data_IF_604173473227
#
_entry.id   IF_604173473227
#
_cell.length_a   1.000
_cell.length_b   1.000
_cell.length_c   1.000
_cell.angle_alpha   90.00
_cell.angle_beta   90.00
_cell.angle_gamma   90.00
#
_symmetry.space_group_name_H-M   'P 1'
#
loop_
_entity.id
_entity.type
_entity.pdbx_description
1 polymer ?
#
# COMPACT_ATOMS: atom_id res chain seq x y z
N UNK A 1 -3.48 -14.06 1.98
CA UNK A 1 -2.92 -14.76 3.21
C UNK A 1 -3.62 -14.09 4.49
N UNK A 2 -4.14 -15.26 5.06
CA UNK A 2 -4.97 -14.69 6.18
C UNK A 2 -3.85 -14.46 7.79
N UNK A 3 -3.79 -13.73 8.03
CA UNK A 3 -2.96 -13.91 9.47
C UNK A 3 -4.30 -14.00 10.68
N UNK A 4 -3.67 -15.39 10.56
CA UNK A 4 -4.81 -16.16 11.84
C UNK A 4 -4.39 -15.58 13.34
N UNK A 5 -4.85 -14.32 13.80
CA UNK A 5 -4.20 -14.34 15.46
C UNK A 5 -5.38 -15.49 15.98
N UNK A 6 -4.82 -16.61 16.34
CA UNK A 6 -5.38 -17.17 16.74
C UNK A 6 -5.62 -16.61 18.90
N UNK A 7 -6.47 -16.54 19.15
CA UNK A 7 -6.85 -16.35 21.04
C UNK A 7 -6.37 -17.53 21.34
N UNK A 8 -5.40 -18.18 22.05
CA UNK A 8 -5.41 -19.17 23.48
C UNK A 8 -6.37 -18.98 24.54
N UNK A 9 -7.53 -19.64 24.05
CA UNK A 9 -8.36 -19.87 24.90
C UNK A 9 -8.11 -21.30 25.71
N UNK A 10 -6.73 -21.17 26.57
CA UNK A 10 -6.30 -22.14 27.53
C UNK A 10 -6.08 -21.77 28.88
N UNK A 11 -6.92 -21.38 30.26
CA UNK A 11 -6.77 -20.66 31.42
C UNK A 11 -5.32 -20.93 32.46
N UNK A 12 -4.97 -22.15 31.83
CA UNK A 12 -3.60 -22.64 32.83
C UNK A 12 -2.13 -22.97 32.50
N UNK A 13 -1.82 -22.18 31.47
CA UNK A 13 -0.39 -21.53 31.55
C UNK A 13 0.11 -20.48 30.67
N UNK A 14 1.17 -19.68 31.36
CA UNK A 14 1.48 -18.61 31.29
C UNK A 14 2.83 -18.94 30.42
N UNK A 15 2.74 -19.37 29.24
CA UNK A 15 3.74 -19.47 27.79
C UNK A 15 3.45 -18.09 27.52
N UNK A 16 3.99 -16.77 27.88
CA UNK A 16 4.89 -15.57 27.12
C UNK A 16 5.15 -16.88 26.00
N UNK A 17 4.61 -16.65 25.03
CA UNK A 17 5.19 -16.66 23.87
C UNK A 17 5.67 -15.58 22.72
N UNK A 18 6.31 -14.64 23.11
CA UNK A 18 6.92 -13.34 22.34
C UNK A 18 7.13 -14.22 21.23
N UNK A 19 6.19 -14.16 20.36
CA UNK A 19 6.19 -14.18 18.74
C UNK A 19 6.88 -12.75 18.35
N UNK A 20 7.87 -12.64 17.83
CA UNK A 20 8.12 -11.56 16.83
C UNK A 20 7.39 -11.91 15.45
N UNK A 21 6.45 -10.72 15.22
CA UNK A 21 5.29 -10.89 14.57
C UNK A 21 5.55 -10.13 13.59
N UNK A 22 6.10 -10.88 12.34
CA UNK A 22 6.14 -10.32 11.05
C UNK A 22 5.10 -10.23 10.21
N UNK A 23 4.87 -8.77 9.66
CA UNK A 23 3.38 -9.08 9.02
C UNK A 23 3.52 -8.36 7.66
N UNK A 24 2.95 -8.55 6.69
CA UNK A 24 3.31 -7.62 5.28
C UNK A 24 2.13 -6.78 5.01
N UNK A 25 2.42 -6.12 3.87
CA UNK A 25 1.69 -4.97 3.29
C UNK A 25 0.62 -4.97 3.41
N UNK A 26 -0.83 -5.83 3.83
CA UNK A 26 -2.10 -6.09 4.13
C UNK A 26 -2.37 -5.27 5.65
N UNK A 27 -1.23 -5.56 6.31
CA UNK A 27 -1.18 -4.19 7.57
C UNK A 27 -0.59 -3.27 7.37
N UNK A 28 1.20 -3.28 7.14
CA UNK A 28 1.73 -2.14 6.77
C UNK A 28 1.78 -0.81 7.73
N UNK A 29 1.16 -0.21 7.62
CA UNK A 29 1.55 1.07 8.43
C UNK A 29 0.14 1.78 8.75
N UNK A 30 -1.13 0.70 8.74
CA UNK A 30 -2.34 1.05 9.00
C UNK A 30 -2.91 0.74 10.29
N UNK A 31 -3.34 1.88 10.84
CA UNK A 31 -3.68 2.14 11.95
C UNK A 31 -5.19 1.71 12.59
N UNK A 32 -6.25 1.82 11.56
CA UNK A 32 -7.45 0.97 11.11
C UNK A 32 -7.36 -0.78 11.62
N UNK A 33 -6.22 -0.97 11.52
CA UNK A 33 -5.71 -2.69 11.57
C UNK A 33 -5.40 -2.91 13.47
N UNK A 34 -4.87 -2.09 13.62
CA UNK A 34 -5.05 -2.52 14.77
C UNK A 34 -5.34 -1.38 16.06
N UNK A 35 -6.29 -0.78 15.64
CA UNK A 35 -7.38 0.19 16.52
C UNK A 35 -7.96 -1.05 17.37
N UNK A 36 -7.79 -0.64 18.96
CA UNK A 36 -8.49 -1.54 19.79
C UNK A 36 -7.79 -2.76 20.16
N UNK A 37 -6.77 -2.53 19.04
CA UNK A 37 -5.62 -3.76 19.73
C UNK A 37 -4.01 -3.53 19.74
N UNK A 38 -3.80 -2.22 20.20
CA UNK A 38 -2.82 -1.42 19.72
C UNK A 38 -1.56 -2.49 20.86
N UNK A 39 -1.96 -2.54 22.46
CA UNK A 39 -1.20 -3.69 23.24
C UNK A 39 -0.79 -4.58 22.64
N UNK A 40 -1.68 -5.59 21.97
CA UNK A 40 -1.21 -6.41 21.49
C UNK A 40 -0.19 -6.88 20.19
N UNK A 41 -0.39 -5.85 19.57
CA UNK A 41 0.53 -5.04 17.96
C UNK A 41 1.90 -4.51 18.56
N UNK A 42 1.82 -4.35 19.38
CA UNK A 42 3.21 -3.82 20.28
C UNK A 42 4.43 -4.52 19.85
N UNK A 43 4.73 -4.03 19.52
CA UNK A 43 6.60 -4.51 19.17
C UNK A 43 6.29 -5.54 17.80
N UNK A 44 5.42 -5.03 16.92
CA UNK A 44 5.25 -6.22 15.52
C UNK A 44 5.80 -5.86 14.54
N UNK A 45 6.58 -6.42 13.67
CA UNK A 45 7.25 -5.46 12.76
C UNK A 45 6.42 -5.84 11.25
N UNK A 46 6.64 -4.39 10.41
CA UNK A 46 5.71 -4.98 9.23
C UNK A 46 6.28 -4.65 8.39
N UNK A 47 5.90 -5.07 7.12
CA UNK A 47 6.64 -4.71 5.94
C UNK A 47 5.51 -3.84 4.55
N UNK A 48 5.71 -2.74 4.26
CA UNK A 48 5.34 -1.94 3.48
C UNK A 48 6.23 -2.06 2.04
N UNK A 49 5.05 -1.92 0.83
CA UNK A 49 5.85 -1.28 -0.57
C UNK A 49 6.57 -0.26 0.01
N UNK A 50 7.75 0.32 -0.69
CA UNK A 50 8.38 1.81 -0.42
C UNK A 50 7.19 2.65 -1.65
N UNK A 51 7.04 3.32 -1.07
CA UNK A 51 5.86 4.29 -2.35
C UNK A 51 6.64 6.00 -1.98
N UNK A 52 7.19 6.48 -3.21
CA UNK A 52 7.17 7.84 -2.93
C UNK A 52 5.96 9.10 -2.88
N UNK A 53 5.99 10.04 -2.55
CA UNK A 53 5.08 11.17 -2.15
C UNK A 53 5.19 11.77 -3.35
N UNK A 54 3.58 12.07 -4.24
CA UNK A 54 3.46 12.31 -5.96
C UNK A 54 2.56 13.81 -5.44
N UNK A 55 3.99 14.96 -5.58
CA UNK A 55 3.28 16.13 -5.00
C UNK A 55 2.17 16.70 -5.58
N UNK A 56 2.62 16.59 -7.11
CA UNK A 56 1.47 17.21 -8.20
C UNK A 56 0.06 16.46 -7.79
N UNK A 57 0.15 15.37 -7.57
CA UNK A 57 -1.02 15.11 -7.14
C UNK A 57 -2.13 15.68 -6.03
N UNK A 58 -1.49 16.00 -5.34
CA UNK A 58 -1.99 16.92 -3.98
C UNK A 58 -2.59 18.03 -4.38
N UNK A 59 -1.87 18.75 -5.58
CA UNK A 59 -2.43 20.15 -5.84
C UNK A 59 -3.48 20.05 -6.77
N UNK A 60 -3.39 18.79 -7.81
CA UNK A 60 -4.60 18.49 -8.46
C UNK A 60 -5.85 18.43 -7.45
N UNK A 61 -5.75 17.41 -6.78
CA UNK A 61 -6.62 16.86 -5.82
C UNK A 61 -7.21 17.54 -4.44
N UNK A 62 -6.14 18.35 -3.77
CA UNK A 62 -6.42 19.25 -2.99
C UNK A 62 -7.35 20.46 -3.42
N UNK A 63 -7.70 20.61 -4.87
CA UNK A 63 -7.95 21.78 -5.41
C UNK A 63 -9.36 21.54 -5.93
N UNK A 64 -9.56 20.18 -6.19
CA UNK A 64 -11.01 19.81 -6.69
C UNK A 64 -12.40 20.29 -6.03
N UNK A 65 -13.35 20.71 -6.78
CA UNK A 65 -14.88 21.47 -6.10
C UNK A 65 -15.71 20.55 -6.95
N UNK A 66 -16.76 20.06 -6.14
CA UNK A 66 -18.06 19.94 -7.20
C UNK A 66 -18.68 20.85 -7.93
N UNK A 67 -18.48 22.01 -8.16
CA UNK A 67 -18.99 22.77 -9.19
C UNK A 67 -17.77 22.50 -10.77
N UNK A 68 -16.64 22.43 -10.69
CA UNK A 68 -15.63 22.48 -11.47
C UNK A 68 -15.29 20.99 -11.78
N UNK A 69 -15.14 20.04 -10.82
CA UNK A 69 -14.84 18.37 -11.85
C UNK A 69 -16.55 17.72 -12.04
N UNK A 70 -16.11 18.16 -13.67
CA UNK A 70 -16.97 17.53 -14.80
C UNK A 70 -16.50 15.88 -14.98
N UNK A 71 -15.37 15.71 -15.08
CA UNK A 71 -14.75 14.66 -14.99
C UNK A 71 -15.01 13.21 -14.89
N UNK A 72 -15.27 13.16 -13.84
CA UNK A 72 -15.27 12.25 -12.30
C UNK A 72 -17.22 12.60 -12.37
N UNK A 73 -18.13 11.19 -13.05
CA UNK A 73 -19.52 11.23 -12.86
C UNK A 73 -20.00 10.89 -11.21
N UNK A 74 -18.88 10.59 -10.02
CA UNK A 74 -19.32 9.77 -8.97
C UNK A 74 -18.56 11.06 -7.84
N UNK A 75 -17.95 11.88 -8.12
CA UNK A 75 -17.60 13.12 -7.53
C UNK A 75 -18.62 13.44 -6.55
N UNK A 76 -19.78 14.27 -7.25
CA UNK A 76 -20.78 14.69 -6.23
C UNK A 76 -20.92 13.80 -5.33
N UNK A 77 -21.45 12.34 -5.36
CA UNK A 77 -21.59 11.50 -4.36
C UNK A 77 -20.23 11.20 -3.38
N UNK A 78 -19.02 11.42 -4.18
CA UNK A 78 -17.99 11.13 -3.23
C UNK A 78 -18.02 12.54 -2.10
N UNK A 79 -18.31 13.49 -2.49
CA UNK A 79 -18.09 14.96 -1.75
C UNK A 79 -19.41 14.68 -0.58
N UNK A 80 -20.59 14.63 -1.62
CA UNK A 80 -21.48 14.22 -0.37
C UNK A 80 -21.46 13.61 0.57
N UNK A 81 -20.87 12.15 0.69
CA UNK A 81 -20.34 11.17 1.33
C UNK A 81 -19.20 11.58 2.28
N UNK A 82 -18.07 11.95 1.83
CA UNK A 82 -17.50 12.47 2.95
C UNK A 82 -17.49 13.62 3.51
N UNK A 83 -18.49 14.68 3.27
CA UNK A 83 -18.55 15.85 4.00
C UNK A 83 -19.87 15.81 4.43
N UNK A 84 -20.65 14.54 4.56
CA UNK A 84 -21.93 14.38 5.45
C UNK A 84 -22.56 15.60 4.99
N UNK A 85 -23.28 15.62 3.83
CA UNK A 85 -23.44 17.07 3.83
C UNK A 85 -24.44 16.78 1.68
N UNK A 86 -25.66 17.60 1.86
CA UNK A 86 -26.23 17.38 0.47
C UNK A 86 -26.18 18.80 -0.52
N UNK A 87 -25.65 18.26 -1.45
CA UNK A 87 -25.43 19.35 -2.87
C UNK A 87 -27.06 19.87 -3.32
N UNK A 88 -27.26 21.01 -2.78
CA UNK A 88 -28.56 21.15 -3.10
C UNK A 88 -28.80 21.46 -4.38
N UNK A 89 -29.66 21.25 -5.21
CA UNK A 89 -29.75 21.93 -6.65
C UNK A 89 -28.58 20.95 -8.21
N UNK A 90 -27.91 20.31 -7.18
CA UNK A 90 -27.45 18.85 -8.72
C UNK A 90 -27.80 17.73 -8.91
N UNK A 91 -27.90 17.50 -9.87
CA UNK A 91 -28.41 16.28 -10.68
C UNK A 91 -28.69 15.16 -9.58
N UNK A 92 -27.13 14.83 -8.67
CA UNK A 92 -26.82 13.95 -7.75
C UNK A 92 -27.42 13.94 -6.95
N UNK A 93 -28.08 14.87 -6.03
CA UNK A 93 -28.45 15.66 -4.39
C UNK A 93 -28.97 13.73 -4.14
N UNK A 94 -28.13 14.36 -2.48
CA UNK A 94 -28.39 13.02 -1.98
C UNK A 94 -29.57 13.21 -0.80
N UNK A 95 -30.55 12.52 -0.28
CA UNK A 95 -31.58 12.76 0.41
C UNK A 95 -31.26 11.87 1.58
N UNK A 96 -30.16 11.18 1.83
CA UNK A 96 -29.44 10.71 2.78
C UNK A 96 -28.62 11.95 3.72
N UNK A 97 -28.53 13.36 3.23
CA UNK A 97 -28.08 13.92 4.20
C UNK A 97 -28.62 15.09 4.48
N UNK A 98 -29.27 15.64 5.51
CA UNK A 98 -29.80 16.84 6.01
C UNK A 98 -29.17 18.17 6.53
N UNK A 99 -27.98 17.83 6.41
CA UNK A 99 -27.13 19.06 6.33
C UNK A 99 -26.82 19.61 4.77
N UNK A 100 -26.61 21.33 4.59
CA UNK A 100 -26.59 21.59 3.16
C UNK A 100 -25.16 21.66 3.06
N UNK A 101 -24.26 21.28 2.12
CA UNK A 101 -22.83 21.41 1.42
C UNK A 101 -23.05 23.03 1.39
N UNK A 102 -21.44 23.79 2.22
CA UNK A 102 -21.59 25.35 2.26
C UNK A 102 -20.67 26.05 1.53
N UNK A 103 -19.75 25.12 0.77
CA UNK A 103 -18.76 25.43 -0.50
C UNK A 103 -17.48 25.54 0.93
N UNK A 104 -17.59 25.70 1.56
CA UNK A 104 -16.22 25.82 2.91
C UNK A 104 -15.82 24.93 3.25
N UNK A 105 -16.74 23.43 2.62
CA UNK A 105 -15.87 22.05 2.41
C UNK A 105 -14.83 21.85 1.94
N UNK A 106 -13.36 21.43 2.57
CA UNK A 106 -12.15 21.60 1.78
C UNK A 106 -11.64 20.21 1.79
N UNK A 107 -11.07 19.50 1.08
CA UNK A 107 -10.30 18.17 0.85
C UNK A 107 -9.17 18.33 1.58
N UNK A 108 -8.60 19.26 2.28
CA UNK A 108 -6.95 19.39 3.12
C UNK A 108 -7.11 18.58 4.16
N UNK A 109 -8.78 18.81 4.58
CA UNK A 109 -9.38 18.43 6.09
C UNK A 109 -9.18 16.58 6.72
N UNK A 110 -8.36 16.17 7.08
CA UNK A 110 -7.69 15.03 7.35
C UNK A 110 -7.27 14.33 6.24
N UNK A 111 -6.31 14.78 5.39
CA UNK A 111 -5.69 14.60 4.07
C UNK A 111 -4.72 13.58 4.35
N UNK A 112 -4.34 12.57 3.64
CA UNK A 112 -3.04 12.00 3.87
C UNK A 112 -3.18 11.02 2.21
N UNK A 113 -1.99 11.29 1.72
CA UNK A 113 -1.91 10.96 0.13
C UNK A 113 -1.71 9.62 0.85
N UNK A 114 -2.43 8.35 -0.37
CA UNK A 114 -2.48 7.37 0.19
C UNK A 114 -1.18 6.54 -0.71
N UNK A 115 -0.45 5.73 -0.04
CA UNK A 115 0.84 5.26 -0.45
C UNK A 115 1.49 4.53 -1.36
N UNK A 116 -0.20 4.05 -2.00
CA UNK A 116 -0.22 3.04 -3.30
C UNK A 116 -0.25 4.36 -4.90
N UNK A 117 -0.13 5.32 -4.49
CA UNK A 117 -0.66 6.33 -5.36
C UNK A 117 0.43 6.34 -6.58
N UNK A 118 1.41 6.27 -6.18
CA UNK A 118 2.40 6.62 -6.73
C UNK A 118 2.41 5.26 -7.90
N UNK A 119 2.40 3.89 -7.79
CA UNK A 119 2.27 2.74 -8.34
C UNK A 119 0.86 3.11 -9.55
N UNK A 120 0.00 3.50 -8.76
CA UNK A 120 -1.47 3.41 -9.79
C UNK A 120 -0.72 4.52 -10.94
N UNK A 121 -0.42 5.54 -10.75
CA UNK A 121 0.08 6.21 -11.72
C UNK A 121 0.97 6.02 -12.45
N UNK A 122 2.63 4.76 -12.23
CA UNK A 122 3.13 4.73 -12.61
C UNK A 122 2.73 3.58 -13.82
N UNK A 123 1.83 2.89 -13.02
CA UNK A 123 0.60 1.59 -13.73
C UNK A 123 0.40 2.02 -15.28
N UNK A 124 -0.40 3.26 -14.93
CA UNK A 124 -0.66 3.80 -16.21
C UNK A 124 0.25 4.52 -17.31
N UNK A 125 1.01 4.63 -16.73
CA UNK A 125 2.71 5.55 -17.55
C UNK A 125 3.08 4.06 -18.20
N UNK A 126 2.89 3.16 -17.83
CA UNK A 126 3.82 2.08 -17.94
C UNK A 126 2.54 1.40 -19.37
N UNK A 127 1.32 1.34 -18.90
CA UNK A 127 0.81 1.25 -20.40
C UNK A 127 0.73 2.39 -21.52
N UNK A 128 0.86 3.35 -21.30
CA UNK A 128 0.94 4.14 -21.84
C UNK A 128 2.43 4.15 -22.61
N UNK A 129 3.02 4.07 -22.19
CA UNK A 129 4.60 3.92 -23.06
C UNK A 129 4.33 2.59 -23.75
N UNK A 130 4.35 1.53 -23.39
CA UNK A 130 4.14 0.37 -24.08
C UNK A 130 2.90 0.47 -25.54
N UNK A 131 2.16 1.13 -25.09
CA UNK A 131 1.31 1.20 -26.39
C UNK A 131 2.18 2.48 -27.36
N UNK A 132 2.68 3.59 -26.48
CA UNK A 132 3.37 4.28 -27.70
C UNK A 132 4.53 3.84 -28.35
N UNK A 133 5.28 3.04 -27.53
CA UNK A 133 6.72 2.37 -28.19
C UNK A 133 5.92 1.36 -29.39
N UNK A 134 4.91 0.06 -29.27
CA UNK A 134 4.34 -0.48 -30.11
C UNK A 134 3.70 0.45 -31.27
N UNK A 135 2.93 1.75 -31.38
CA UNK A 135 3.10 2.62 -32.41
C UNK A 135 3.70 3.25 -33.26
N UNK A 136 4.96 3.26 -32.30
CA UNK A 136 5.97 3.69 -33.02
C UNK A 136 6.79 2.53 -33.96
N UNK A 137 7.00 1.45 -33.09
CA UNK A 137 6.97 0.56 -34.05
C UNK A 137 6.34 -0.25 -35.55
N UNK A 138 4.76 -0.19 -35.31
CA UNK A 138 4.22 -0.74 -35.89
C UNK A 138 3.48 0.28 -36.95
N UNK A 139 3.85 1.67 -36.77
CA UNK A 139 2.69 2.80 -37.81
C UNK A 139 4.37 3.51 -37.52
N UNK A 140 5.58 3.29 -38.32
CA UNK A 140 6.40 4.45 -38.39
C UNK A 140 5.82 5.34 -39.04
N UNK A 141 6.19 7.14 -38.69
CA UNK A 141 5.49 8.38 -39.83
C UNK A 141 4.14 8.23 -39.60
N UNK A 142 3.12 7.39 -38.99
CA UNK A 142 1.94 7.28 -39.08
C UNK A 142 1.31 8.54 -37.83
N UNK A 143 0.47 9.52 -37.52
CA UNK A 143 0.17 10.03 -36.55
C UNK A 143 -1.35 8.83 -36.33
N UNK A 144 -1.12 8.90 -35.19
CA UNK A 144 -2.25 7.74 -34.70
C UNK A 144 -2.26 6.72 -34.65
N UNK A 145 -3.26 5.85 -34.74
CA UNK A 145 -3.44 4.18 -34.80
C UNK A 145 -3.78 3.72 -36.35
N UNK A 146 -2.82 3.30 -36.78
CA UNK A 146 -2.69 2.78 -37.99
C UNK A 146 -3.36 1.33 -38.08
N UNK A 147 -3.49 0.46 -39.50
CA UNK A 147 -4.48 -0.16 -39.35
C UNK A 147 -3.77 -1.65 -38.57
N UNK A 148 -2.38 -2.06 -38.61
CA UNK A 148 -1.66 -2.76 -37.83
C UNK A 148 -1.71 -2.97 -36.25
N UNK A 149 -2.71 -1.82 -36.16
CA UNK A 149 -3.11 -1.16 -34.72
C UNK A 149 -4.72 -1.78 -34.45
N UNK A 150 -5.43 -2.25 -35.54
CA UNK A 150 -6.78 -1.96 -35.32
C UNK A 150 -7.40 -3.52 -35.65
N UNK A 151 -7.84 -4.47 -34.81
CA UNK A 151 -7.49 -4.40 -33.04
C UNK A 151 -6.09 -4.12 -32.83
N UNK A 152 -6.29 -4.00 -31.50
CA UNK A 152 -4.94 -4.09 -30.69
C UNK A 152 -4.61 -5.38 -30.52
N UNK A 153 -3.68 -5.95 -30.55
CA UNK A 153 -3.17 -7.30 -30.44
C UNK A 153 -2.46 -7.22 -29.15
N UNK A 154 -3.24 -7.91 -27.79
CA UNK A 154 -3.02 -7.71 -26.39
C UNK A 154 -1.30 -8.72 -26.45
N UNK A 155 -1.42 -9.37 -27.05
CA UNK A 155 -0.12 -10.50 -27.07
C UNK A 155 1.12 -9.37 -27.37
N UNK A 156 1.53 -8.70 -28.68
CA UNK A 156 2.25 -7.75 -29.17
C UNK A 156 2.34 -6.90 -27.89
N UNK A 157 1.21 -6.31 -27.60
CA UNK A 157 1.35 -5.25 -26.42
C UNK A 157 2.13 -5.79 -25.10
N UNK A 158 1.37 -7.02 -24.42
CA UNK A 158 2.44 -7.29 -23.73
C UNK A 158 4.08 -7.19 -23.79
N UNK A 159 4.34 -7.68 -24.96
CA UNK A 159 5.56 -7.68 -25.48
C UNK A 159 6.51 -6.41 -25.70
N UNK A 160 5.34 -5.15 -25.34
CA UNK A 160 6.42 -3.93 -25.70
C UNK A 160 5.46 -3.25 -24.13
N UNK A 161 5.26 -3.88 -23.09
CA UNK A 161 4.89 -3.70 -21.97
C UNK A 161 6.04 -4.22 -21.32
N UNK A 162 6.62 -6.00 -21.40
CA UNK A 162 7.17 -5.71 -20.59
C UNK A 162 9.15 -5.43 -21.31
N UNK A 163 9.39 -4.69 -21.96
CA UNK A 163 9.95 -4.32 -22.79
C UNK A 163 10.06 -2.33 -21.95
N UNK A 164 8.96 -1.88 -21.30
CA UNK A 164 8.99 -0.93 -21.01
C UNK A 164 9.93 -0.46 -20.05
N UNK A 165 10.68 0.89 -20.35
CA UNK A 165 11.53 1.42 -19.21
C UNK A 165 11.85 2.85 -18.97
N UNK A 166 11.31 3.37 -17.89
CA UNK A 166 11.41 4.98 -17.90
C UNK A 166 11.29 5.40 -16.35
N UNK A 167 11.55 6.79 -16.45
CA UNK A 167 11.60 7.14 -15.11
C UNK A 167 10.31 7.59 -14.67
N UNK A 168 10.27 6.57 -13.37
CA UNK A 168 8.44 7.13 -12.60
C UNK A 168 8.35 8.63 -11.83
N UNK A 169 7.37 8.89 -11.62
CA UNK A 169 6.77 10.11 -11.27
C UNK A 169 6.95 10.79 -10.09
N UNK A 170 7.73 9.31 -9.62
CA UNK A 170 9.15 10.13 -7.75
C UNK A 170 10.92 9.78 -8.21
N UNK A 171 10.99 9.35 -9.77
CA UNK A 171 12.14 9.28 -10.15
C UNK A 171 12.78 8.45 -10.19
N UNK A 172 11.96 7.51 -9.19
CA UNK A 172 12.45 5.75 -9.74
C UNK A 172 12.28 5.24 -11.24
N UNK A 173 13.39 4.40 -11.05
CA UNK A 173 13.11 3.50 -12.55
C UNK A 173 12.12 2.76 -12.54
N UNK A 174 11.11 2.52 -13.52
CA UNK A 174 10.05 1.15 -13.95
C UNK A 174 10.44 0.26 -14.79
N UNK A 175 10.86 -0.85 -14.47
CA UNK A 175 10.93 -1.80 -15.22
C UNK A 175 10.35 -3.13 -14.70
N UNK A 176 10.26 -4.24 -15.38
CA UNK A 176 9.77 -5.45 -15.75
C UNK A 176 11.11 -6.11 -15.82
N UNK A 177 10.69 -7.28 -15.19
CA UNK A 177 11.84 -8.34 -14.97
C UNK A 177 11.09 -9.42 -16.30
N UNK A 178 11.56 -10.60 -16.36
CA UNK A 178 11.29 -12.07 -17.16
C UNK A 178 9.72 -12.23 -16.79
N UNK A 179 9.44 -12.33 -15.05
CA UNK A 179 8.29 -12.78 -15.25
C UNK A 179 7.06 -11.45 -14.96
N UNK A 180 7.65 -10.22 -15.40
CA UNK A 180 6.80 -8.88 -15.42
C UNK A 180 6.22 -8.49 -13.54
N UNK A 181 7.68 -8.86 -13.42
CA UNK A 181 8.24 -8.33 -11.90
C UNK A 181 8.77 -7.01 -12.29
N UNK A 182 8.21 -6.02 -10.96
CA UNK A 182 8.76 -4.87 -11.25
C UNK A 182 9.55 -5.25 -9.70
N UNK A 183 10.93 -4.25 -9.68
CA UNK A 183 12.30 -4.52 -8.67
C UNK A 183 11.21 -4.31 -7.65
N UNK A 184 11.33 -4.50 -6.45
CA UNK A 184 10.94 -4.57 -4.74
C UNK A 184 11.74 -3.49 -4.43
N UNK A 185 10.58 -2.55 -3.39
CA UNK A 185 11.28 -1.97 -2.42
C UNK A 185 10.22 -1.76 -1.84
N UNK A 186 11.18 -2.21 -0.24
CA UNK A 186 10.19 -2.09 0.78
C UNK A 186 10.86 -0.94 2.00
N UNK A 187 9.79 -0.92 3.01
CA UNK A 187 10.19 -0.02 3.98
C UNK A 187 9.71 -1.35 5.19
N UNK A 188 10.62 -1.53 6.63
CA UNK A 188 10.15 -2.04 7.21
C UNK A 188 10.13 -0.89 8.32
N UNK A 189 8.87 -1.46 9.36
CA UNK A 189 7.96 -0.50 10.13
C UNK A 189 8.17 -1.36 12.11
N UNK A 190 8.12 -0.95 12.67
CA UNK A 190 8.46 -1.12 13.84
C UNK A 190 6.87 -0.72 14.59
N UNK A 191 5.75 -1.23 15.19
CA UNK A 191 4.95 -0.65 16.05
C UNK A 191 5.12 -0.71 17.47
N UNK A 192 5.47 0.67 17.88
CA UNK A 192 5.81 0.80 19.28
C UNK A 192 5.07 1.82 20.13
N UNK A 193 5.09 1.39 21.00
CA UNK A 193 4.22 2.54 22.24
C UNK A 193 5.25 3.36 22.28
N UNK A 194 4.78 4.57 22.53
CA UNK A 194 5.53 6.02 22.42
C UNK A 194 5.26 6.38 23.85
N UNK A 195 4.04 6.80 24.30
CA UNK A 195 3.32 6.78 25.59
C UNK A 195 2.38 5.55 26.16
N UNK A 196 1.88 6.04 27.03
CA UNK A 196 0.48 5.20 28.05
C UNK A 196 -0.18 4.66 26.93
N UNK A 197 -0.32 5.71 26.16
CA UNK A 197 -1.55 5.72 25.42
C UNK A 197 -1.41 6.05 23.78
N UNK A 198 -0.34 5.97 23.51
CA UNK A 198 0.21 6.62 22.20
C UNK A 198 1.07 5.45 21.15
N UNK A 199 0.72 5.55 20.29
CA UNK A 199 1.55 3.85 19.63
C UNK A 199 1.55 4.31 18.07
N UNK A 200 2.73 3.91 17.68
CA UNK A 200 3.24 4.39 16.31
C UNK A 200 4.12 4.01 15.73
N UNK A 201 4.09 3.99 14.30
CA UNK A 201 4.75 3.24 13.26
C UNK A 201 5.96 3.70 13.11
N UNK A 202 7.05 3.28 13.63
CA UNK A 202 8.67 3.82 13.58
C UNK A 202 9.28 2.74 12.27
N UNK A 203 10.07 3.64 11.22
CA UNK A 203 10.58 3.25 10.29
C UNK A 203 11.46 2.53 10.81
N UNK A 204 12.09 1.07 10.94
CA UNK A 204 13.52 0.91 11.36
C UNK A 204 14.11 0.36 10.37
N UNK A 205 13.97 0.15 9.18
CA UNK A 205 14.63 -0.18 8.30
C UNK A 205 14.16 -0.37 6.60
N UNK A 206 14.94 -0.40 5.72
CA UNK A 206 14.48 -1.04 4.06
C UNK A 206 14.97 -2.20 3.87
N UNK A 207 14.52 -2.65 2.38
CA UNK A 207 14.76 -3.57 1.43
C UNK A 207 15.14 -3.24 -0.12
N UNK A 208 15.65 -3.07 -0.43
CA UNK A 208 16.05 -3.29 -2.29
C UNK A 208 16.90 -4.20 -2.64
N UNK A 209 17.29 -3.56 -3.92
CA UNK A 209 18.41 -4.50 -4.85
C UNK A 209 19.68 -5.00 -4.16
N UNK A 210 19.87 -3.67 -3.08
CA UNK A 210 21.11 -3.72 -2.89
C UNK A 210 21.38 -4.49 -1.54
N UNK A 211 19.81 -4.31 -1.02
CA UNK A 211 20.00 -5.91 0.03
C UNK A 211 18.99 -5.04 1.33
N UNK A 212 19.18 -5.19 2.23
CA UNK A 212 18.63 -5.34 3.53
C UNK A 212 19.18 -4.24 4.32
N UNK A 213 18.77 -2.81 4.68
CA UNK A 213 19.90 -2.06 5.33
C UNK A 213 18.37 -2.13 6.76
N UNK A 214 18.87 -1.89 7.90
CA UNK A 214 18.44 -2.43 9.27
C UNK A 214 19.08 -0.98 10.08
N UNK A 215 18.03 0.03 10.80
CA UNK A 215 18.20 0.67 12.19
C UNK A 215 18.37 -0.01 13.42
N UNK A 216 19.67 -0.51 13.56
CA UNK A 216 19.45 -1.53 14.75
C UNK A 216 19.21 -0.89 16.03
N UNK A 217 19.64 0.00 16.51
CA UNK A 217 19.45 1.54 17.16
C UNK A 217 18.39 1.72 17.42
N UNK A 218 16.94 2.03 16.39
CA UNK A 218 15.53 2.34 16.53
C UNK A 218 15.09 0.74 17.14
N UNK A 219 15.87 -0.16 16.67
CA UNK A 219 14.94 -1.57 16.64
C UNK A 219 15.26 -1.61 18.19
N UNK A 220 16.40 -2.05 19.05
CA UNK A 220 16.70 -2.22 20.35
C UNK A 220 17.03 -1.29 20.88
N UNK A 221 16.36 0.01 21.00
CA UNK A 221 16.52 0.94 21.72
C UNK A 221 16.00 1.09 23.54
N UNK A 222 15.74 0.04 23.59
CA UNK A 222 14.81 -0.65 24.98
C UNK A 222 15.16 -1.96 25.04
N UNK A 223 15.72 -2.41 24.88
CA UNK A 223 15.98 -4.09 25.12
C UNK A 223 17.58 -4.29 25.44
N UNK A 224 17.67 -4.88 26.51
CA UNK A 224 19.55 -5.42 26.82
C UNK A 224 19.57 -6.50 26.44
N UNK A 225 19.04 -7.26 25.60
CA UNK A 225 19.08 -8.80 25.28
C UNK A 225 18.47 -8.91 23.79
N UNK A 226 19.53 -9.83 23.36
CA UNK A 226 18.89 -10.48 21.87
C UNK A 226 18.11 -10.92 21.83
N UNK A 227 16.84 -11.14 21.33
CA UNK A 227 15.57 -12.06 21.64
C UNK A 227 15.79 -13.15 20.33
N UNK A 228 16.44 -14.14 20.83
CA UNK A 228 16.55 -15.17 20.01
C UNK A 228 15.31 -16.13 19.41
N UNK A 229 14.90 -15.73 18.61
CA UNK A 229 13.65 -16.51 17.62
C UNK A 229 13.70 -18.36 17.74
N UNK A 230 12.89 -18.71 18.68
CA UNK A 230 12.74 -19.99 18.62
C UNK A 230 11.62 -20.73 17.80
N UNK A 231 11.50 -21.38 16.61
CA UNK A 231 10.70 -22.00 16.09
C UNK A 231 9.73 -22.96 16.42
N UNK A 232 10.64 -23.32 17.72
CA UNK A 232 9.85 -24.17 18.74
C UNK A 232 10.74 -24.95 19.83
N UNK A 233 9.53 -25.08 20.85
CA UNK A 233 10.89 -25.27 22.03
C UNK A 233 11.53 -26.87 21.71
N UNK A 234 12.89 -27.09 22.05
CA UNK A 234 13.10 -28.66 22.04
C UNK A 234 12.03 -29.45 22.56
N UNK A 235 12.19 -30.58 22.23
CA UNK A 235 11.38 -32.10 22.72
C UNK A 235 11.60 -31.83 24.31
N UNK A 236 11.13 -32.15 25.05
CA UNK A 236 11.72 -33.16 25.93
C UNK A 236 12.21 -34.34 25.44
N UNK A 237 12.75 -35.12 26.72
CA UNK A 237 13.65 -36.24 26.58
C UNK A 237 12.31 -37.38 26.88
N UNK A 238 12.68 -38.00 25.42
CA UNK A 238 11.26 -39.10 24.93
C UNK A 238 10.53 -38.57 23.82
N UNK A 239 10.31 -37.60 23.78
CA UNK A 239 9.52 -36.56 22.65
C UNK A 239 9.03 -36.30 21.28
N UNK A 240 9.26 -36.37 20.16
CA UNK A 240 9.21 -36.60 19.28
C UNK A 240 8.99 -34.95 18.35
N UNK A 241 9.26 -35.02 17.84
CA UNK A 241 8.34 -33.15 16.92
C UNK A 241 7.71 -33.82 15.56
N UNK A 242 6.00 -33.99 16.00
CA UNK A 242 5.50 -34.31 14.05
C UNK A 242 5.45 -33.03 13.58
N UNK A 243 5.97 -33.14 12.20
CA UNK A 243 5.51 -31.99 11.09
C UNK A 243 4.08 -32.22 11.05
N UNK A 244 3.57 -31.06 11.30
CA UNK A 244 2.01 -31.53 10.60
C UNK A 244 2.63 -31.16 9.15
N UNK A 245 2.17 -31.87 7.96
CA UNK A 245 2.50 -31.50 6.74
C UNK A 245 0.47 -31.70 6.33
N UNK A 246 0.16 -30.01 6.35
CA UNK A 246 -1.63 -30.29 5.60
C UNK A 246 -1.49 -29.97 4.61
N UNK A 247 -1.87 -30.88 4.16
CA UNK A 247 -1.78 -31.06 2.28
C UNK A 247 -3.05 -30.21 1.83
#
# INVERSE_FOLDING_TARGET
MRVIVRKSQHPHHPLKCNYDKIICDGWADRYDVTDGYQKEAAGGITIKLQSAYVTWFDDYYLNLQPDTNQRNPWFLEFWQHRFQCRLKGHSQESAKYNRTCTKKESLRLHYAQDTKMGFVINAIYSMAYGLHTMQKALCPGYVGLCDAMRPIDGRKLLDFLMRTNFTGVSGEVVLFDENGDSPGRYEIMNFKQMSEEDYSYIHVGSWDNSGLKMDDDEIWANSSAIIHSVCSDPCERAQIKVKNIVL
#
